data_IF_361001400383
#
_entry.id   IF_361001400383
#
_cell.length_a   1.000
_cell.length_b   1.000
_cell.length_c   1.000
_cell.angle_alpha   90.00
_cell.angle_beta   90.00
_cell.angle_gamma   90.00
#
_symmetry.space_group_name_H-M   'P 1'
#
loop_
_entity.id
_entity.type
_entity.pdbx_description
1 polymer ?
#
# COMPACT_ATOMS: atom_id res chain seq x y z
N UNK A 1 6.03 -12.44 -10.87
CA UNK A 1 5.22 -13.02 -11.72
C UNK A 1 3.73 -11.76 -11.73
N UNK A 2 2.73 -12.22 -12.39
CA UNK A 2 1.71 -11.33 -12.77
C UNK A 2 0.93 -11.23 -12.59
N UNK A 3 0.58 -9.97 -11.95
CA UNK A 3 -0.95 -9.39 -11.49
C UNK A 3 -1.53 -8.35 -12.13
N UNK A 4 -2.82 -8.74 -13.22
CA UNK A 4 -3.41 -7.71 -13.86
C UNK A 4 -2.93 -7.06 -14.16
N UNK A 5 -1.46 -7.47 -15.41
CA UNK A 5 -0.65 -6.71 -16.06
C UNK A 5 0.64 -6.39 -15.16
N UNK A 6 0.16 -6.40 -14.15
CA UNK A 6 1.72 -5.58 -13.30
C UNK A 6 2.70 -6.53 -13.33
N UNK A 7 4.08 -6.17 -12.83
CA UNK A 7 4.49 -7.62 -12.89
C UNK A 7 5.36 -7.79 -11.48
N UNK A 8 4.93 -8.34 -10.51
CA UNK A 8 5.03 -8.20 -9.35
C UNK A 8 6.70 -8.89 -8.90
N UNK A 9 7.18 -8.32 -7.89
CA UNK A 9 8.25 -8.97 -7.17
C UNK A 9 8.33 -9.35 -5.73
N UNK A 10 8.23 -10.29 -5.25
CA UNK A 10 8.63 -10.59 -3.73
C UNK A 10 9.55 -10.54 -3.48
N UNK A 11 9.83 -9.47 -2.01
CA UNK A 11 11.23 -9.32 -1.51
C UNK A 11 11.21 -9.52 -0.09
N UNK A 12 12.78 -9.25 0.42
CA UNK A 12 12.78 -9.89 1.66
C UNK A 12 12.42 -8.16 2.64
N UNK A 13 12.48 -7.06 1.95
CA UNK A 13 12.28 -5.76 2.80
C UNK A 13 11.01 -5.69 3.44
N UNK A 14 11.12 -4.79 4.55
CA UNK A 14 9.72 -4.92 5.18
C UNK A 14 8.92 -4.06 4.31
N UNK A 15 9.19 -3.45 3.95
CA UNK A 15 8.22 -2.19 3.28
C UNK A 15 7.99 -2.82 1.40
N UNK A 16 6.67 -2.61 1.00
CA UNK A 16 6.06 -3.04 -0.26
C UNK A 16 6.42 -1.47 -0.79
N UNK A 17 6.57 -1.49 -2.09
CA UNK A 17 6.71 0.03 -3.25
C UNK A 17 6.27 -0.40 -4.72
N UNK A 18 5.65 0.79 -5.27
CA UNK A 18 4.89 0.87 -7.08
C UNK A 18 5.64 1.21 -7.23
N UNK A 19 6.68 1.22 -8.58
CA UNK A 19 7.13 1.81 -9.52
C UNK A 19 6.00 1.79 -11.08
N UNK A 20 5.19 2.44 -11.54
CA UNK A 20 4.51 2.26 -12.76
C UNK A 20 3.89 0.51 -12.62
N UNK A 21 3.82 -0.30 -13.27
CA UNK A 21 4.12 -1.62 -13.85
C UNK A 21 4.83 -2.59 -12.96
N UNK A 22 5.71 -2.50 -12.31
CA UNK A 22 6.53 -2.42 -11.74
C UNK A 22 5.98 -2.83 -9.83
N UNK A 23 5.92 -3.61 -9.28
CA UNK A 23 5.60 -3.67 -7.77
C UNK A 23 6.00 -4.95 -7.35
N UNK A 24 6.96 -3.72 -6.15
CA UNK A 24 7.96 -4.68 -4.85
C UNK A 24 7.04 -5.00 -3.99
N UNK A 25 6.70 -6.27 -3.75
CA UNK A 25 5.87 -6.76 -2.60
C UNK A 25 6.57 -7.45 -1.70
N UNK A 26 6.55 -7.12 -0.04
CA UNK A 26 7.22 -7.83 1.21
C UNK A 26 6.65 -8.88 1.60
N UNK A 27 7.24 -10.01 1.43
CA UNK A 27 7.21 -11.33 2.53
C UNK A 27 7.09 -11.26 3.99
N UNK A 28 7.42 -10.38 4.40
CA UNK A 28 7.17 -9.98 5.91
C UNK A 28 6.94 -8.65 6.09
N UNK A 29 5.65 -8.59 6.26
CA UNK A 29 5.10 -7.14 6.58
C UNK A 29 5.25 -6.59 8.47
N UNK A 30 5.76 -5.55 8.43
CA UNK A 30 5.98 -5.12 9.79
C UNK A 30 5.21 -5.16 10.61
N UNK A 31 3.72 -5.21 10.29
CA UNK A 31 2.61 -5.02 10.97
C UNK A 31 1.71 -6.19 10.97
N UNK A 32 2.48 -7.11 10.48
CA UNK A 32 1.68 -8.61 10.48
C UNK A 32 1.73 -9.05 11.86
N UNK A 33 2.38 -8.72 12.79
CA UNK A 33 2.76 -8.92 14.97
C UNK A 33 1.04 -8.24 14.90
N UNK A 34 0.84 -7.26 14.78
CA UNK A 34 -0.04 -6.38 15.37
C UNK A 34 -1.69 -6.94 14.84
N UNK A 35 -1.78 -7.62 13.76
CA UNK A 35 -3.06 -7.89 13.17
C UNK A 35 -3.22 -9.23 12.78
N UNK A 36 -1.97 -9.91 13.53
CA UNK A 36 -2.17 -11.63 13.35
C UNK A 36 -3.53 -12.30 14.47
N UNK A 37 -3.95 -11.54 15.18
CA UNK A 37 -5.26 -11.80 15.96
C UNK A 37 -6.12 -12.20 14.73
N UNK A 38 -6.40 -11.16 14.01
CA UNK A 38 -7.55 -11.18 13.46
C UNK A 38 -7.43 -11.85 11.58
N UNK A 39 -6.18 -11.62 11.35
CA UNK A 39 -5.89 -11.52 9.85
C UNK A 39 -4.71 -12.56 9.47
N UNK A 40 -4.69 -13.77 8.75
CA UNK A 40 -3.64 -14.80 8.51
C UNK A 40 -2.37 -13.59 7.36
N UNK A 41 -1.39 -14.31 7.58
CA UNK A 41 -0.47 -13.92 7.11
C UNK A 41 -0.72 -13.60 5.65
N UNK A 42 -1.42 -14.96 4.95
CA UNK A 42 -1.24 -14.58 3.72
C UNK A 42 -2.23 -13.59 3.06
N UNK A 43 -3.27 -13.89 3.98
CA UNK A 43 -4.75 -12.42 4.05
C UNK A 43 -4.28 -11.07 3.73
N UNK A 44 -3.04 -10.92 4.67
CA UNK A 44 -2.51 -9.52 4.64
C UNK A 44 -1.72 -9.07 3.48
N UNK A 45 -0.79 -10.20 3.24
CA UNK A 45 0.04 -10.02 1.91
C UNK A 45 -1.16 -9.88 0.82
N UNK A 46 -2.04 -10.58 0.54
CA UNK A 46 -2.80 -10.10 -0.95
C UNK A 46 -3.64 -9.41 -0.83
N UNK A 47 -4.20 -8.14 0.38
CA UNK A 47 -4.29 -7.08 0.42
C UNK A 47 -3.62 -5.78 0.59
N UNK A 48 -2.22 -5.83 0.97
CA UNK A 48 -1.07 -5.45 0.63
C UNK A 48 -1.09 -5.54 -0.71
N UNK A 49 -1.29 -6.64 -1.61
CA UNK A 49 -0.78 -6.38 -3.15
C UNK A 49 -2.04 -5.48 -3.70
N UNK A 50 -3.47 -5.85 -3.63
CA UNK A 50 -4.70 -4.99 -4.12
C UNK A 50 -3.85 -3.10 -3.49
N UNK A 51 -3.85 -2.88 -2.74
CA UNK A 51 -3.43 -1.76 -2.16
C UNK A 51 -2.21 -1.37 -3.42
N UNK A 52 -1.45 -2.19 -3.69
CA UNK A 52 0.07 -1.53 -3.98
C UNK A 52 -0.51 -1.64 -5.57
N UNK A 53 -0.95 -2.19 -5.86
CA UNK A 53 -1.75 -2.79 -7.41
C UNK A 53 -2.74 -1.44 -7.62
N UNK A 54 -3.35 -0.61 -6.80
CA UNK A 54 -3.64 0.24 -6.91
C UNK A 54 -2.95 1.46 -7.31
N UNK A 55 -2.00 2.09 -6.66
CA UNK A 55 -0.95 2.55 -7.24
C UNK A 55 -0.43 2.44 -8.56
N UNK A 56 0.06 1.18 -8.79
CA UNK A 56 -0.01 1.13 -10.24
C UNK A 56 -1.45 1.97 -11.35
N UNK A 57 -2.66 1.36 -10.84
CA UNK A 57 -4.00 2.32 -11.31
C UNK A 57 -3.59 3.62 -11.64
N UNK A 58 -3.07 4.19 -10.50
CA UNK A 58 -2.70 5.36 -10.21
C UNK A 58 -2.10 6.26 -11.42
N UNK A 59 -0.39 5.49 -11.51
CA UNK A 59 0.44 5.88 -12.29
C UNK A 59 -0.28 5.67 -13.73
N UNK A 60 -0.77 5.39 -14.02
CA UNK A 60 -1.62 5.06 -15.46
C UNK A 60 -2.71 5.95 -15.79
N UNK A 61 -3.77 6.57 -14.49
CA UNK A 61 -4.17 7.88 -14.73
C UNK A 61 -3.42 9.11 -14.93
N UNK A 62 -2.28 9.13 -14.33
CA UNK A 62 -1.68 10.26 -14.18
C UNK A 62 -0.49 10.92 -14.48
N UNK A 63 0.07 9.57 -15.78
CA UNK A 63 1.41 9.02 -15.88
C UNK A 63 2.65 9.99 -15.48
N UNK A 64 3.63 11.07 -16.47
CA UNK A 64 4.29 11.69 -15.28
C UNK A 64 3.89 12.34 -13.97
N UNK A 65 2.50 13.00 -13.74
CA UNK A 65 2.19 13.81 -12.66
C UNK A 65 2.35 12.77 -11.61
N UNK A 66 2.07 11.40 -11.68
CA UNK A 66 2.03 10.28 -10.81
C UNK A 66 3.26 10.79 -9.50
N UNK A 67 4.22 10.73 -9.84
CA UNK A 67 5.72 11.40 -9.03
C UNK A 67 5.28 12.78 -8.09
N UNK A 68 4.56 13.47 -8.60
CA UNK A 68 4.28 14.37 -7.81
C UNK A 68 3.24 14.78 -6.68
N UNK A 69 2.34 14.01 -7.43
CA UNK A 69 0.68 13.87 -6.70
C UNK A 69 0.46 12.96 -5.65
N UNK A 70 1.13 11.69 -6.29
CA UNK A 70 0.94 10.76 -5.13
C UNK A 70 2.15 10.15 -4.58
N UNK A 71 3.60 9.97 -5.65
CA UNK A 71 4.70 9.64 -4.62
C UNK A 71 5.17 10.30 -3.95
N UNK A 72 5.51 11.93 -4.34
CA UNK A 72 5.87 12.96 -3.37
C UNK A 72 5.30 13.16 -1.84
N UNK A 73 4.38 13.21 -1.91
CA UNK A 73 3.07 13.05 -0.42
C UNK A 73 3.08 11.86 -0.03
N UNK A 74 2.84 10.54 -0.56
CA UNK A 74 2.72 9.23 0.12
C UNK A 74 3.85 9.09 0.62
N UNK A 75 5.02 9.25 -0.15
CA UNK A 75 6.84 9.38 1.03
C UNK A 75 6.90 10.06 1.84
N UNK A 76 6.38 11.06 1.82
CA UNK A 76 6.04 11.99 3.09
C UNK A 76 5.58 11.35 4.11
N UNK A 77 4.56 11.64 4.08
CA UNK A 77 3.54 10.80 4.54
C UNK A 77 4.09 9.43 5.49
N UNK A 78 4.56 8.42 4.53
CA UNK A 78 5.31 7.28 4.97
C UNK A 78 6.52 7.46 5.75
N UNK A 79 7.50 8.22 5.92
CA UNK A 79 8.53 8.44 6.39
C UNK A 79 8.89 9.56 7.21
N UNK A 80 8.04 10.51 7.33
CA UNK A 80 8.13 11.68 8.17
C UNK A 80 8.08 11.05 9.36
N UNK A 81 9.08 11.05 10.28
CA UNK A 81 8.62 10.42 12.01
C UNK A 81 8.05 11.11 12.86
N UNK A 82 7.88 12.59 12.34
CA UNK A 82 6.20 13.25 13.10
C UNK A 82 5.49 12.48 12.74
N UNK A 83 5.14 12.09 11.49
CA UNK A 83 4.09 11.46 10.81
C UNK A 83 3.43 10.64 11.36
N UNK A 84 4.56 9.27 11.45
CA UNK A 84 4.77 8.33 11.68
C UNK A 84 4.25 7.78 13.41
N UNK A 85 4.57 8.69 14.56
CA UNK A 85 4.79 8.91 15.63
C UNK A 85 3.35 9.28 15.84
N UNK A 86 2.74 10.37 15.17
CA UNK A 86 1.40 10.33 14.94
C UNK A 86 0.58 9.91 14.92
N UNK A 87 0.41 8.50 14.16
CA UNK A 87 -0.39 7.61 13.61
C UNK A 87 -0.24 6.61 14.67
N UNK A 88 1.04 6.28 15.18
CA UNK A 88 0.97 5.45 16.09
C UNK A 88 0.12 5.92 17.60
N UNK A 89 0.56 7.32 18.28
CA UNK A 89 0.45 7.50 19.22
C UNK A 89 -1.66 7.78 19.01
N UNK A 90 -2.05 8.32 18.00
CA UNK A 90 -3.17 8.08 17.35
C UNK A 90 -4.03 7.30 17.27
N UNK A 91 -3.17 6.26 16.50
CA UNK A 91 -4.30 5.29 15.97
C UNK A 91 -4.51 5.60 14.65
N UNK A 92 -3.91 6.11 14.22
CA UNK A 92 -4.29 6.83 12.64
C UNK A 92 -4.36 5.55 11.77
N UNK A 93 -5.13 5.29 10.67
CA UNK A 93 -4.70 4.15 9.83
C UNK A 93 -3.56 5.13 8.62
N UNK A 94 -2.57 4.90 8.13
CA UNK A 94 -1.79 4.96 6.65
C UNK A 94 -2.61 5.21 5.87
N UNK A 95 -3.84 4.22 5.70
CA UNK A 95 -4.41 4.72 4.93
C UNK A 95 -5.62 5.47 4.25
N UNK A 96 -5.39 6.34 5.77
CA UNK A 96 -6.59 7.50 5.69
C UNK A 96 -6.22 8.33 4.82
N UNK A 97 -4.85 8.80 4.45
CA UNK A 97 -4.22 9.45 3.62
C UNK A 97 -4.90 9.66 2.54
N UNK A 98 -5.23 10.86 1.51
CA UNK A 98 -6.04 10.51 0.32
C UNK A 98 -5.15 10.02 -0.35
N UNK A 99 -4.03 9.54 -0.70
CA UNK A 99 -3.49 8.56 -2.06
C UNK A 99 -2.97 7.54 -1.68
N UNK A 100 -2.99 6.97 0.01
CA UNK A 100 -3.16 5.63 -0.02
C UNK A 100 -4.48 5.46 -0.11
N UNK A 101 -5.62 5.77 0.49
CA UNK A 101 -6.93 5.53 0.38
C UNK A 101 -7.68 5.59 -0.86
N UNK A 102 -7.31 6.74 -1.73
CA UNK A 102 -7.12 6.49 -3.16
C UNK A 102 -7.06 5.08 -3.87
N UNK A 103 -5.46 4.43 -3.92
CA UNK A 103 -4.74 3.66 -3.97
C UNK A 103 -6.29 2.15 -3.78
N UNK A 104 -6.19 2.07 -2.26
CA UNK A 104 -7.24 0.64 -1.69
C UNK A 104 -8.22 0.75 -2.84
N UNK A 105 -9.30 2.02 -3.02
CA UNK A 105 -10.43 1.84 -3.83
C UNK A 105 -10.30 1.52 -5.54
N UNK A 106 -8.93 2.43 -5.98
CA UNK A 106 -8.64 2.11 -7.16
C UNK A 106 -8.02 0.21 -7.73
N UNK A 107 -7.84 0.06 -6.35
CA UNK A 107 -7.30 -1.56 -6.64
C UNK A 107 -8.09 -2.45 -5.78
N UNK A 108 -8.97 -2.12 -5.38
CA UNK A 108 -10.43 -2.54 -5.37
C UNK A 108 -11.23 -2.72 -6.31
N UNK A 109 -11.45 -1.87 -7.09
CA UNK A 109 -12.47 -1.93 -8.09
C UNK A 109 -12.02 -2.09 -9.20
N UNK A 110 -10.73 -2.96 -9.49
CA UNK A 110 -10.00 -2.80 -10.88
C UNK A 110 -9.75 -4.59 -10.52
N UNK A 111 -9.57 -5.12 -9.57
CA UNK A 111 -9.28 -6.43 -9.52
C UNK A 111 -10.78 -7.20 -8.84
N UNK A 112 -11.19 -6.76 -8.02
CA UNK A 112 -12.72 -7.06 -7.41
C UNK A 112 -12.24 -7.51 -5.83
N UNK A 113 -11.03 -7.40 -5.08
CA UNK A 113 -10.10 -7.69 -4.51
C UNK A 113 -10.43 -6.93 -3.16
N UNK A 114 -10.54 -7.03 -1.94
CA UNK A 114 -10.32 -6.73 -1.06
C UNK A 114 -8.68 -5.81 -0.43
N UNK A 115 -8.61 -4.74 -0.22
CA UNK A 115 -7.48 -3.92 -0.03
C UNK A 115 -6.94 -4.26 1.49
N UNK A 116 -6.22 -3.04 1.81
CA UNK A 116 -6.32 -2.60 3.34
C UNK A 116 -7.21 -2.12 3.88
N UNK A 117 -7.91 -1.50 3.06
CA UNK A 117 -9.05 -0.13 3.72
C UNK A 117 -8.68 0.64 4.21
N UNK A 118 -9.25 0.84 5.71
CA UNK A 118 -8.72 1.49 6.95
C UNK A 118 -8.17 0.77 7.97
N UNK A 119 -7.26 -0.25 7.92
CA UNK A 119 -6.53 -1.03 8.95
C UNK A 119 -5.49 -0.31 9.46
N UNK A 120 -5.27 -0.52 10.87
CA UNK A 120 -3.78 0.70 11.44
C UNK A 120 -2.97 -0.02 11.38
N UNK A 121 -2.34 0.14 10.85
CA UNK A 121 -0.73 -0.39 10.73
C UNK A 121 0.18 -0.42 11.95
N UNK A 122 0.49 0.90 12.30
CA UNK A 122 1.39 1.79 13.30
C UNK A 122 0.79 1.78 14.86
#
# INVERSE_FOLDING_TARGET
YFYHGAVITEWNDKSSVSLGMFVFVTKEPYFYDKLKVEYTKDELLKRLLVHEYGHTVQSLILGPLYLIVIGMPSTLWGFLPNLHKKRKDEQISYFSFFTEGWANRLGEKVTGEKSMGNLVID
#
